data_IF_306529925132
#
_entry.id   IF_306529925132
#
_cell.length_a   1.000
_cell.length_b   1.000
_cell.length_c   1.000
_cell.angle_alpha   90.00
_cell.angle_beta   90.00
_cell.angle_gamma   90.00
#
_symmetry.space_group_name_H-M   'P 1'
#
loop_
_entity.id
_entity.type
_entity.pdbx_description
1 polymer ?
#
# COMPACT_ATOMS: atom_id res chain seq x y z
N UNK A 1 -2.28 23.20 -16.78
CA UNK A 1 -2.29 23.53 -15.82
C UNK A 1 -1.13 23.00 -15.00
N UNK A 2 -0.48 24.32 -14.51
CA UNK A 2 0.81 23.28 -13.54
C UNK A 2 0.16 22.56 -12.61
N UNK A 3 1.34 21.26 -12.77
CA UNK A 3 1.62 20.46 -11.31
C UNK A 3 2.01 20.65 -10.59
N UNK A 4 1.46 20.58 -9.10
CA UNK A 4 2.45 21.45 -8.32
C UNK A 4 2.76 20.01 -7.73
N UNK A 5 4.22 20.46 -7.48
CA UNK A 5 5.30 19.01 -7.38
C UNK A 5 5.36 18.87 -5.74
N UNK A 6 5.29 17.79 -5.46
CA UNK A 6 5.30 17.53 -4.27
C UNK A 6 6.68 17.55 -2.91
N UNK A 7 6.41 18.45 -1.66
CA UNK A 7 7.72 18.98 -1.21
C UNK A 7 8.20 18.16 -0.93
N UNK A 8 9.42 17.76 0.09
CA UNK A 8 10.36 17.22 0.51
C UNK A 8 9.17 16.37 1.78
N UNK A 9 8.67 17.07 2.19
CA UNK A 9 7.55 16.68 3.78
C UNK A 9 7.08 15.88 2.84
N UNK A 10 5.88 16.45 2.05
CA UNK A 10 5.18 15.33 1.10
C UNK A 10 5.22 13.70 0.82
N UNK A 11 6.32 13.83 0.06
CA UNK A 11 7.44 12.85 -0.06
C UNK A 11 7.91 11.87 1.04
N UNK A 12 8.49 12.22 1.80
CA UNK A 12 8.34 11.69 2.78
C UNK A 12 7.00 11.19 3.48
N UNK A 13 6.20 11.55 3.62
CA UNK A 13 5.28 11.12 4.39
C UNK A 13 4.66 10.12 3.61
N UNK A 14 4.42 9.96 1.57
CA UNK A 14 4.44 8.72 1.24
C UNK A 14 5.08 7.99 1.23
N UNK A 15 6.32 7.72 1.78
CA UNK A 15 7.62 6.70 1.75
C UNK A 15 7.16 6.28 2.82
N UNK A 16 6.91 6.97 3.70
CA UNK A 16 6.80 6.52 5.43
C UNK A 16 5.19 5.45 5.62
N UNK A 17 4.41 5.80 4.65
CA UNK A 17 2.84 5.36 4.61
C UNK A 17 3.43 3.73 3.66
N UNK A 18 3.89 3.86 2.23
CA UNK A 18 4.63 2.97 1.59
C UNK A 18 4.76 1.86 2.33
N UNK A 19 6.10 2.28 3.00
CA UNK A 19 6.89 1.18 3.95
C UNK A 19 5.86 0.74 5.30
N UNK A 20 4.58 1.48 5.52
CA UNK A 20 3.69 0.78 6.92
C UNK A 20 3.13 0.00 5.94
N UNK A 21 2.08 0.50 4.64
CA UNK A 21 1.33 -0.78 3.87
C UNK A 21 2.59 -1.99 3.59
N UNK A 22 3.71 -1.62 3.30
CA UNK A 22 4.41 -2.86 2.53
C UNK A 22 4.25 -4.04 4.22
N UNK A 23 4.61 -3.17 4.94
CA UNK A 23 4.55 -3.94 6.47
C UNK A 23 3.96 -4.56 6.75
N UNK A 24 2.37 -3.88 6.51
CA UNK A 24 0.61 -4.84 6.64
C UNK A 24 0.58 -5.79 5.82
N UNK A 25 1.06 -6.11 3.86
CA UNK A 25 0.82 -6.92 3.47
C UNK A 25 1.84 -7.95 3.85
N UNK A 26 3.42 -7.54 4.38
CA UNK A 26 3.93 -8.60 4.78
C UNK A 26 3.23 -9.71 6.13
N UNK A 27 2.55 -9.09 6.90
CA UNK A 27 1.88 -9.41 7.87
C UNK A 27 0.84 -10.43 7.73
N UNK A 28 0.16 -9.74 6.54
CA UNK A 28 -1.35 -10.71 6.12
C UNK A 28 -0.70 -11.63 5.43
N UNK A 29 0.60 -11.64 4.68
CA UNK A 29 0.75 -12.75 4.25
C UNK A 29 0.95 -14.11 5.17
N UNK A 30 2.01 -13.46 5.84
CA UNK A 30 2.50 -14.31 7.01
C UNK A 30 1.19 -15.47 7.80
N UNK A 31 0.22 -14.04 8.61
CA UNK A 31 -1.11 -14.97 9.05
C UNK A 31 -1.39 -15.43 7.83
N UNK A 32 -2.07 -15.35 6.54
CA UNK A 32 -2.68 -16.43 5.91
C UNK A 32 -2.45 -17.55 5.58
N UNK A 33 -0.52 -17.93 5.33
CA UNK A 33 0.26 -18.86 5.51
C UNK A 33 -0.16 -19.77 6.83
N UNK A 34 -0.45 -19.07 7.94
CA UNK A 34 -0.85 -19.70 9.16
C UNK A 34 -2.06 -20.05 9.67
N UNK A 35 -2.51 -19.62 8.96
CA UNK A 35 -4.27 -19.97 8.78
C UNK A 35 -5.14 -20.88 8.24
N UNK A 36 -5.66 -21.63 8.93
CA UNK A 36 -6.20 -22.97 7.96
C UNK A 36 -7.94 -22.64 8.05
N UNK A 37 -8.36 -21.54 8.85
CA UNK A 37 -9.99 -21.58 8.67
C UNK A 37 -10.31 -20.89 7.46
N UNK A 38 -10.97 -21.26 6.36
CA UNK A 38 -11.53 -20.93 5.26
C UNK A 38 -12.37 -19.48 5.24
N UNK A 39 -12.63 -19.26 5.73
CA UNK A 39 -13.81 -17.81 6.13
C UNK A 39 -12.17 -16.86 6.22
N UNK A 40 -11.32 -17.12 7.52
CA UNK A 40 -10.73 -16.24 7.26
C UNK A 40 -9.86 -15.89 6.50
N UNK A 41 -9.87 -16.69 5.70
CA UNK A 41 -8.47 -16.71 4.60
C UNK A 41 -9.06 -16.02 3.51
N UNK A 42 -10.11 -16.00 3.33
CA UNK A 42 -10.76 -14.90 2.51
C UNK A 42 -11.43 -13.55 2.99
N UNK A 43 -11.22 -13.73 4.14
CA UNK A 43 -11.02 -12.06 4.66
C UNK A 43 -10.09 -11.23 4.85
N UNK A 44 -8.75 -12.19 5.18
CA UNK A 44 -7.48 -11.39 5.18
C UNK A 44 -7.43 -11.44 3.72
N UNK A 45 -7.49 -12.18 2.89
CA UNK A 45 -7.23 -12.10 1.01
C UNK A 45 -8.14 -10.81 0.84
N UNK A 46 -9.39 -10.61 1.20
CA UNK A 46 -9.80 -9.28 0.83
C UNK A 46 -8.86 -8.07 1.15
N UNK A 47 -8.18 -8.04 2.69
CA UNK A 47 -7.46 -7.08 3.49
C UNK A 47 -6.36 -7.01 2.51
N UNK A 48 -5.79 -7.96 2.02
CA UNK A 48 -4.93 -7.82 1.39
C UNK A 48 -5.13 -7.34 -0.31
N UNK A 49 -5.78 -7.47 -0.84
CA UNK A 49 -5.78 -6.91 -2.00
C UNK A 49 -6.36 -5.62 -1.58
N UNK A 50 -6.71 -4.90 -0.65
CA UNK A 50 -7.15 -3.28 -0.14
C UNK A 50 -5.75 -2.87 -0.02
N UNK A 51 -4.82 -3.95 0.74
CA UNK A 51 -3.64 -3.40 1.00
C UNK A 51 -2.77 -3.05 -0.32
N UNK A 52 -3.07 -3.95 -0.65
CA UNK A 52 -1.91 -3.81 -2.59
C UNK A 52 -2.41 -2.96 -3.22
N UNK A 53 -3.81 -2.12 -3.37
CA UNK A 53 -4.44 -1.43 -4.13
C UNK A 53 -3.98 0.19 -3.37
N UNK A 54 -4.27 -0.06 -2.52
CA UNK A 54 -3.45 1.53 -1.39
C UNK A 54 -2.00 1.72 -1.72
N UNK A 55 -1.31 0.56 -1.68
CA UNK A 55 0.38 0.31 -1.73
C UNK A 55 0.65 1.59 -3.06
N UNK A 56 -0.30 0.76 -4.15
CA UNK A 56 -0.18 1.13 -5.87
C UNK A 56 -0.21 2.45 -5.87
N UNK A 57 -1.57 2.98 -5.13
CA UNK A 57 -1.93 4.29 -5.28
C UNK A 57 -0.82 5.11 -4.50
N UNK A 58 -0.10 4.97 -3.22
CA UNK A 58 0.95 5.41 -2.64
C UNK A 58 2.41 5.88 -4.32
N UNK A 59 2.61 4.79 -4.92
CA UNK A 59 3.81 4.64 -5.22
C UNK A 59 3.38 5.20 -6.86
N UNK A 60 2.21 5.35 -7.17
CA UNK A 60 2.16 5.93 -8.47
C UNK A 60 1.94 7.55 -8.16
N UNK A 61 1.89 8.13 -6.87
CA UNK A 61 1.59 9.09 -6.71
C UNK A 61 3.14 9.59 -6.87
N UNK A 62 4.19 8.65 -5.65
CA UNK A 62 5.25 9.07 -6.19
C UNK A 62 6.03 8.94 -6.91
N UNK A 63 5.78 8.29 -8.27
CA UNK A 63 6.52 7.94 -9.34
C UNK A 63 5.57 8.83 -10.23
N UNK A 64 4.65 9.27 -9.86
CA UNK A 64 3.89 9.96 -10.83
C UNK A 64 3.70 11.19 -10.67
N UNK A 65 4.36 11.71 -10.17
CA UNK A 65 4.95 13.31 -9.56
C UNK A 65 4.88 13.77 -11.05
N UNK A 66 5.19 13.14 -12.27
CA UNK A 66 5.54 13.91 -13.37
C UNK A 66 3.75 13.52 -14.16
N UNK A 67 3.40 12.83 -13.92
CA UNK A 67 2.60 12.45 -14.72
C UNK A 67 1.66 13.11 -15.30
N UNK A 68 1.35 13.70 -15.81
CA UNK A 68 0.33 14.59 -16.68
C UNK A 68 0.23 14.54 -16.59
#
# INVERSE_FOLDING_TARGET
MDKIPLTEEEIARLKRREAEIQARIERLKSTMNETKAIDTIAFKAKLFKEAQAELRRVQDKLAGLDEE
#
